data_IF_258991357839
#
_entry.id   IF_258991357839
#
_cell.length_a   1.000
_cell.length_b   1.000
_cell.length_c   1.000
_cell.angle_alpha   90.00
_cell.angle_beta   90.00
_cell.angle_gamma   90.00
#
_symmetry.space_group_name_H-M   'P 1'
#
loop_
_entity.id
_entity.type
_entity.pdbx_description
1 polymer ?
#
# COMPACT_ATOMS: atom_id res chain seq x y z
N UNK A 1 6.07 -32.21 35.87
CA UNK A 1 4.80 -32.56 35.34
C UNK A 1 3.35 -31.66 35.01
N UNK A 2 3.30 -30.45 36.10
CA UNK A 2 2.68 -29.52 35.70
C UNK A 2 2.83 -28.46 35.02
N UNK A 3 4.07 -28.30 34.71
CA UNK A 3 4.15 -27.00 33.26
C UNK A 3 3.59 -27.80 32.08
N UNK A 4 3.91 -28.65 31.57
CA UNK A 4 3.68 -29.13 30.74
C UNK A 4 2.20 -29.15 30.37
N UNK A 5 1.02 -28.90 31.61
CA UNK A 5 -0.48 -28.91 31.32
C UNK A 5 -0.65 -27.88 30.67
N UNK A 6 -0.05 -27.13 31.66
CA UNK A 6 -0.42 -25.08 31.20
C UNK A 6 0.02 -25.10 30.01
N UNK A 7 0.91 -25.21 29.15
CA UNK A 7 1.33 -25.09 27.90
C UNK A 7 0.39 -25.69 26.92
N UNK A 8 -0.04 -26.95 27.07
CA UNK A 8 -1.44 -28.14 26.10
C UNK A 8 -2.48 -27.36 26.44
N UNK A 9 -2.87 -26.97 27.55
CA UNK A 9 -3.80 -25.94 28.03
C UNK A 9 -4.49 -24.42 26.99
N UNK A 10 -2.97 -23.70 26.75
CA UNK A 10 -2.58 -22.53 26.50
C UNK A 10 -3.00 -23.14 24.83
N UNK A 11 -1.94 -23.87 24.20
CA UNK A 11 -2.15 -24.53 22.59
C UNK A 11 -4.04 -24.73 22.75
N UNK A 12 -4.37 -25.13 23.37
CA UNK A 12 -6.22 -25.57 23.01
C UNK A 12 -6.75 -24.55 22.80
N UNK A 13 -6.30 -23.48 23.75
CA UNK A 13 -7.26 -22.10 23.77
C UNK A 13 -6.90 -21.67 22.64
N UNK A 14 -5.48 -21.32 22.57
CA UNK A 14 -5.38 -20.93 20.69
C UNK A 14 -5.69 -21.49 19.79
N UNK A 15 -6.20 -23.03 19.90
CA UNK A 15 -6.44 -23.68 18.41
C UNK A 15 -8.19 -23.33 18.42
N UNK A 16 -8.76 -22.97 19.70
CA UNK A 16 -10.25 -22.63 19.55
C UNK A 16 -10.88 -21.52 19.41
N UNK A 17 -9.72 -20.51 18.95
CA UNK A 17 -10.24 -19.46 18.74
C UNK A 17 -10.46 -19.24 17.38
N UNK A 18 -10.05 -20.45 16.22
CA UNK A 18 -10.22 -20.29 14.75
C UNK A 18 -11.32 -20.60 14.01
N UNK A 19 -12.44 -20.29 15.34
CA UNK A 19 -14.08 -20.28 14.18
C UNK A 19 -14.86 -19.47 14.11
N UNK A 20 -14.21 -18.23 14.73
CA UNK A 20 -15.24 -17.04 14.19
C UNK A 20 -15.32 -16.38 12.87
N UNK A 21 -15.92 -17.28 11.60
CA UNK A 21 -16.09 -16.56 10.53
C UNK A 21 -16.55 -15.54 10.56
N UNK A 22 -16.05 -14.22 11.10
CA UNK A 22 -16.50 -12.74 10.81
C UNK A 22 -17.09 -12.55 9.37
N UNK A 23 -18.14 -12.00 9.12
CA UNK A 23 -18.51 -12.18 7.93
C UNK A 23 -18.04 -11.07 6.95
N UNK A 24 -17.52 -11.32 6.01
CA UNK A 24 -16.67 -11.00 4.71
C UNK A 24 -17.31 -9.74 4.30
N UNK A 25 -16.91 -8.47 4.18
CA UNK A 25 -16.81 -6.90 4.42
C UNK A 25 -16.30 -6.75 2.84
N UNK A 26 -15.85 -7.28 1.56
CA UNK A 26 -15.36 -7.49 0.60
C UNK A 26 -16.06 -6.51 -0.16
N UNK A 27 -15.15 -5.50 -0.99
CA UNK A 27 -16.28 -4.76 -1.56
C UNK A 27 -17.19 -3.05 -0.74
N UNK A 28 -16.76 -3.06 0.41
CA UNK A 28 -17.13 -2.24 1.21
C UNK A 28 -16.69 -1.14 1.36
N UNK A 29 -15.43 -0.52 0.69
CA UNK A 29 -14.48 0.68 1.20
C UNK A 29 -14.47 1.16 -0.51
N UNK A 30 -14.15 2.37 -0.52
CA UNK A 30 -13.55 2.86 -1.72
C UNK A 30 -12.21 3.26 -1.51
N UNK A 31 -11.42 4.03 -2.66
CA UNK A 31 -10.19 4.13 -2.64
C UNK A 31 -9.16 2.82 -2.72
N UNK A 32 -9.71 1.46 -2.94
CA UNK A 32 -9.18 0.47 -3.14
C UNK A 32 -7.60 0.29 -3.56
N UNK A 33 -7.48 1.37 -4.47
CA UNK A 33 -5.64 1.28 -4.71
C UNK A 33 -4.61 1.43 -3.94
N UNK A 34 -5.12 1.96 -2.65
CA UNK A 34 -4.20 2.00 -1.22
C UNK A 34 -3.95 0.90 -0.86
N UNK A 35 -4.35 -0.45 -1.72
CA UNK A 35 -4.20 -1.58 -0.62
C UNK A 35 -3.06 -2.30 -1.61
N UNK A 36 -2.95 -1.45 -2.96
CA UNK A 36 -1.52 -2.06 -4.06
C UNK A 36 -0.51 -1.91 -3.53
N UNK A 37 0.22 -2.97 -3.59
CA UNK A 37 1.79 -2.88 -3.07
C UNK A 37 2.79 -2.12 -3.63
N UNK A 38 3.22 -1.03 -2.77
CA UNK A 38 4.03 0.19 -3.57
C UNK A 38 5.76 -0.93 -3.21
N UNK A 39 6.58 -0.38 -4.41
CA UNK A 39 8.03 -0.64 -4.25
C UNK A 39 8.69 -1.55 -4.33
N UNK A 40 9.06 -2.50 -5.84
CA UNK A 40 9.61 -3.53 -5.99
C UNK A 40 10.39 -4.32 -5.04
N UNK A 41 11.35 -4.33 -4.56
CA UNK A 41 11.69 -4.65 -2.95
C UNK A 41 10.88 -5.18 -2.10
N UNK A 42 9.58 -4.38 -1.80
CA UNK A 42 8.46 -4.33 -0.69
C UNK A 42 7.54 -5.82 -1.53
N UNK A 43 7.09 -5.80 -2.67
CA UNK A 43 6.36 -6.44 -3.58
C UNK A 43 7.08 -8.25 -4.04
N UNK A 44 8.65 -7.76 -3.86
CA UNK A 44 9.43 -8.81 -4.14
C UNK A 44 9.17 -9.94 -3.25
N UNK A 45 8.96 -9.45 -1.58
CA UNK A 45 9.20 -9.65 -0.26
C UNK A 45 7.87 -10.09 -0.41
N UNK A 46 6.79 -10.65 -0.71
CA UNK A 46 5.12 -10.33 -0.61
C UNK A 46 4.29 -10.13 0.08
N UNK A 47 5.21 -8.70 0.54
CA UNK A 47 4.50 -7.63 0.86
C UNK A 47 5.20 -7.32 2.58
N UNK A 48 5.74 -8.02 2.71
CA UNK A 48 6.08 -8.48 3.99
C UNK A 48 7.13 -7.08 4.68
N UNK A 49 6.80 -6.15 4.73
CA UNK A 49 8.05 -4.32 4.52
C UNK A 49 7.41 -3.88 5.54
N UNK A 50 6.65 -4.22 7.06
CA UNK A 50 5.96 -3.18 8.09
C UNK A 50 7.07 -3.42 8.79
N UNK A 51 8.20 -4.32 9.10
CA UNK A 51 9.29 -3.98 9.86
C UNK A 51 11.04 -3.72 9.15
N UNK A 52 10.85 -3.08 7.88
CA UNK A 52 11.99 -2.88 7.37
C UNK A 52 11.83 -1.09 7.25
N UNK A 53 13.03 -1.01 6.90
CA UNK A 53 13.57 0.64 7.56
C UNK A 53 14.59 1.30 6.63
N UNK A 54 15.07 0.48 5.73
CA UNK A 54 16.57 1.40 4.93
C UNK A 54 16.02 1.10 3.09
N UNK A 55 15.01 1.71 3.41
CA UNK A 55 14.15 1.84 2.13
C UNK A 55 12.78 3.05 2.19
N UNK A 56 12.45 3.86 0.75
CA UNK A 56 11.35 4.65 1.07
C UNK A 56 10.62 4.07 0.85
N UNK A 57 10.35 2.87 0.45
CA UNK A 57 8.97 2.24 0.96
C UNK A 57 8.59 1.93 2.53
N UNK A 58 9.40 2.56 3.10
CA UNK A 58 8.77 2.17 4.80
C UNK A 58 7.31 3.83 4.83
N UNK A 59 7.88 4.57 4.11
CA UNK A 59 6.53 5.37 3.85
C UNK A 59 5.31 4.75 3.73
N UNK A 60 4.89 4.16 2.70
CA UNK A 60 3.72 3.53 2.38
C UNK A 60 3.41 2.38 3.18
N UNK A 61 4.09 1.50 4.01
CA UNK A 61 4.25 0.83 4.91
C UNK A 61 3.91 0.64 5.96
N UNK A 62 4.99 1.89 6.96
CA UNK A 62 5.45 2.21 8.09
C UNK A 62 6.06 3.40 8.55
N UNK A 63 5.51 4.30 8.68
CA UNK A 63 6.26 5.51 8.30
C UNK A 63 6.79 6.00 9.61
N UNK A 64 6.89 5.03 10.59
CA UNK A 64 7.58 5.14 11.69
C UNK A 64 8.92 4.64 11.24
N UNK A 65 8.73 3.28 10.60
CA UNK A 65 10.30 3.33 10.30
C UNK A 65 11.11 3.87 9.39
N UNK A 66 10.95 5.11 9.37
CA UNK A 66 11.43 6.34 7.73
C UNK A 66 12.50 6.83 8.57
N UNK A 67 12.43 6.87 9.62
CA UNK A 67 13.50 7.69 10.63
C UNK A 67 14.90 6.93 11.17
N UNK A 68 14.96 5.53 10.64
CA UNK A 68 15.79 4.35 11.21
C UNK A 68 16.92 4.53 10.37
N UNK A 69 16.84 4.94 8.94
CA UNK A 69 17.42 4.36 8.09
C UNK A 69 18.86 5.60 8.08
N UNK A 70 18.91 6.55 8.58
CA UNK A 70 19.14 7.43 8.99
C UNK A 70 20.29 7.92 7.79
N UNK A 71 19.24 7.81 6.44
CA UNK A 71 19.54 8.23 5.28
C UNK A 71 18.73 8.88 4.18
N UNK A 72 18.90 10.11 3.79
CA UNK A 72 18.19 10.35 2.82
C UNK A 72 17.66 8.96 1.53
N UNK A 73 16.39 9.56 1.25
CA UNK A 73 16.16 8.54 0.11
C UNK A 73 14.73 8.55 -1.24
N UNK A 74 15.28 8.41 -2.13
CA UNK A 74 13.93 8.75 -3.46
C UNK A 74 13.72 7.49 -3.95
N UNK A 75 12.73 7.37 -4.50
CA UNK A 75 12.30 6.18 -4.87
C UNK A 75 11.35 7.05 -5.89
N UNK A 76 11.55 6.29 -7.36
CA UNK A 76 10.23 6.40 -8.70
C UNK A 76 9.95 5.25 -8.95
N UNK A 77 8.86 4.30 -8.57
CA UNK A 77 7.95 3.13 -9.06
C UNK A 77 6.75 2.89 -10.13
N UNK A 78 7.56 2.18 -11.12
CA UNK A 78 6.32 2.27 -12.58
C UNK A 78 5.93 0.66 -12.31
N UNK A 79 4.71 0.47 -12.47
CA UNK A 79 4.11 -0.97 -12.01
C UNK A 79 2.82 -0.83 -13.61
N UNK A 80 3.22 -2.22 -14.46
CA UNK A 80 2.49 -2.39 -15.73
C UNK A 80 1.20 -3.22 -14.57
N UNK A 81 -0.07 -2.31 -14.21
CA UNK A 81 -0.86 -3.16 -13.46
C UNK A 81 -1.82 -3.86 -14.18
N UNK A 82 -2.69 -4.49 -13.70
CA UNK A 82 -3.92 -5.26 -14.21
C UNK A 82 -4.88 -4.45 -15.28
N UNK A 83 -5.11 -5.35 -16.70
CA UNK A 83 -6.13 -4.34 -17.64
C UNK A 83 -5.59 -3.41 -18.15
N UNK A 84 -4.22 -3.59 -18.74
CA UNK A 84 -3.65 -2.27 -19.46
C UNK A 84 -3.69 -0.90 -18.39
N UNK A 85 -3.85 -0.70 -17.01
CA UNK A 85 -3.87 -0.11 -16.13
C UNK A 85 -2.00 0.65 -15.65
N UNK A 86 -1.71 0.98 -15.35
CA UNK A 86 -0.63 1.71 -14.52
C UNK A 86 -1.00 2.23 -13.04
N UNK A 87 0.25 1.37 -12.49
CA UNK A 87 0.60 2.08 -11.27
C UNK A 87 1.63 2.37 -10.73
N UNK A 88 1.94 3.98 -10.36
CA UNK A 88 2.97 4.47 -10.22
C UNK A 88 3.10 5.25 -8.41
N UNK A 89 3.81 4.97 -8.06
CA UNK A 89 4.69 5.37 -6.99
C UNK A 89 5.97 6.16 -6.55
N UNK A 90 5.58 7.30 -5.88
CA UNK A 90 6.89 8.01 -5.61
C UNK A 90 7.45 8.21 -3.95
N UNK A 91 8.45 8.08 -3.50
CA UNK A 91 8.65 8.01 -2.40
C UNK A 91 9.82 9.06 -1.82
N UNK A 92 9.85 10.03 -0.94
CA UNK A 92 11.04 11.00 -0.92
C UNK A 92 11.50 10.51 0.60
N UNK A 93 12.06 10.83 1.42
CA UNK A 93 12.51 10.54 2.99
C UNK A 93 13.85 11.77 3.18
N UNK A 94 13.72 12.68 3.60
CA UNK A 94 14.73 13.84 4.03
C UNK A 94 15.26 13.49 5.26
N UNK A 95 16.56 13.03 6.10
CA UNK A 95 16.94 12.97 7.16
C UNK A 95 17.28 14.04 7.54
N UNK A 96 16.54 14.48 8.06
CA UNK A 96 16.70 16.20 8.65
C UNK A 96 18.00 16.45 10.03
N UNK A 97 18.08 15.51 10.11
CA UNK A 97 19.56 15.43 11.94
C UNK A 97 18.54 15.10 12.88
N UNK A 98 19.18 14.68 13.54
CA UNK A 98 18.68 14.76 14.61
C UNK A 98 17.47 13.61 15.58
N UNK A 99 17.92 12.93 14.83
CA UNK A 99 16.59 11.51 14.57
C UNK A 99 15.45 11.98 13.86
N UNK A 100 15.68 12.72 13.31
CA UNK A 100 14.04 13.19 12.39
C UNK A 100 14.15 12.82 10.91
N UNK A 101 13.11 12.64 10.62
CA UNK A 101 12.85 12.45 9.19
C UNK A 101 11.70 12.88 8.66
N UNK A 102 11.93 13.77 7.64
CA UNK A 102 10.43 14.44 6.82
C UNK A 102 10.05 13.53 5.65
N UNK A 103 8.94 12.75 5.29
CA UNK A 103 8.89 12.43 3.90
C UNK A 103 7.56 12.73 3.57
N UNK A 104 7.42 12.44 2.09
CA UNK A 104 6.79 12.62 0.83
C UNK A 104 6.47 11.75 0.07
N UNK A 105 5.44 11.60 -0.42
CA UNK A 105 4.87 10.09 -1.07
C UNK A 105 3.64 10.66 -2.00
N UNK A 106 3.57 10.02 -3.17
CA UNK A 106 2.56 9.92 -3.91
C UNK A 106 2.03 8.55 -4.97
N UNK A 107 1.00 8.78 -4.90
CA UNK A 107 0.14 7.10 -5.28
C UNK A 107 -0.58 7.43 -6.57
N UNK A 108 -0.57 6.94 -7.32
CA UNK A 108 -1.26 7.17 -8.57
C UNK A 108 -1.76 5.82 -9.24
N UNK A 109 -2.91 5.55 -9.38
CA UNK A 109 -3.44 4.71 -10.50
C UNK A 109 -4.23 5.61 -11.61
N UNK A 110 -3.68 4.54 -13.06
CA UNK A 110 -4.50 5.80 -14.04
C UNK A 110 -4.90 4.61 -15.19
N UNK A 111 -5.82 4.51 -14.99
CA UNK A 111 -6.59 3.79 -16.14
C UNK A 111 -6.85 3.76 -17.52
N UNK A 112 -5.79 4.69 -18.04
CA UNK A 112 -6.29 5.05 -19.04
C UNK A 112 -7.30 6.19 -19.62
N UNK A 113 -7.46 6.42 -21.16
CA UNK A 113 -8.60 6.95 -21.45
C UNK A 113 -8.94 6.00 -22.98
N UNK A 114 -10.54 6.32 -22.97
CA UNK A 114 -11.47 5.68 -23.47
C UNK A 114 -12.12 6.44 -24.56
N UNK A 115 -12.80 6.17 -25.43
CA UNK A 115 -13.40 6.85 -26.13
C UNK A 115 -15.18 6.72 -25.36
N UNK A 116 -15.84 7.99 -25.73
CA UNK A 116 -17.46 8.19 -25.30
C UNK A 116 -17.88 7.38 -26.52
N UNK A 117 -18.70 6.09 -26.10
CA UNK A 117 -19.97 5.76 -27.24
C UNK A 117 -21.05 5.88 -26.88
N UNK A 118 -22.13 5.93 -27.63
CA UNK A 118 -23.53 6.28 -27.82
C UNK A 118 -24.14 5.69 -29.06
N UNK A 119 -25.52 5.10 -28.46
CA UNK A 119 -26.30 3.69 -29.53
C UNK A 119 -26.54 4.68 -31.05
N UNK A 120 -26.38 5.72 -30.79
CA UNK A 120 -26.12 5.78 -31.99
C UNK A 120 -24.80 7.07 -33.20
N UNK A 121 -23.82 6.72 -31.94
CA UNK A 121 -22.25 6.63 -32.31
C UNK A 121 -21.94 5.44 -32.24
N UNK A 122 -21.39 4.41 -32.26
CA UNK A 122 -20.88 3.31 -31.76
C UNK A 122 -19.57 3.26 -31.95
N UNK A 123 -19.21 4.03 -32.78
CA UNK A 123 -17.43 4.45 -33.55
C UNK A 123 -17.00 5.07 -32.32
N UNK A 124 -17.55 6.19 -31.67
CA UNK A 124 -17.57 7.28 -30.88
C UNK A 124 -17.74 8.74 -31.40
N UNK A 125 -17.99 9.63 -30.13
CA UNK A 125 -18.60 10.68 -30.41
C UNK A 125 -17.61 11.57 -30.53
N UNK A 126 -16.42 11.26 -30.27
CA UNK A 126 -15.21 12.44 -30.63
C UNK A 126 -14.60 12.27 -29.16
N UNK A 127 -15.20 12.16 -28.28
CA UNK A 127 -15.28 12.55 -26.31
C UNK A 127 -14.29 12.08 -26.15
N UNK A 128 -13.58 11.97 -25.12
CA UNK A 128 -12.72 10.84 -24.62
C UNK A 128 -13.25 10.90 -22.90
N UNK A 129 -12.99 9.81 -22.46
CA UNK A 129 -13.25 9.97 -20.77
C UNK A 129 -11.92 9.12 -19.97
N UNK A 130 -11.76 9.70 -19.09
CA UNK A 130 -10.68 8.94 -17.96
C UNK A 130 -10.97 8.81 -16.62
N UNK A 131 -10.03 8.13 -15.89
CA UNK A 131 -10.38 7.38 -14.35
C UNK A 131 -9.19 7.80 -13.75
N UNK A 132 -9.24 7.98 -12.87
CA UNK A 132 -7.88 8.53 -12.50
C UNK A 132 -7.39 8.11 -10.53
N UNK A 133 -6.82 7.66 -10.16
CA UNK A 133 -7.14 7.45 -7.96
C UNK A 133 -5.00 8.53 -8.22
N UNK A 134 -5.50 9.48 -6.86
CA UNK A 134 -3.98 9.92 -6.20
C UNK A 134 -4.54 9.70 -5.18
N UNK A 135 -3.53 9.64 -4.27
CA UNK A 135 -3.01 9.91 -2.96
C UNK A 135 -1.35 10.49 -2.67
N UNK A 136 -1.79 11.98 -2.34
CA UNK A 136 -0.52 12.37 -1.71
C UNK A 136 -0.43 12.60 0.09
N UNK A 137 0.95 12.11 0.08
CA UNK A 137 1.31 12.43 1.43
C UNK A 137 2.28 12.80 2.12
N UNK A 138 2.17 13.33 3.21
CA UNK A 138 3.28 13.97 3.92
C UNK A 138 3.41 13.55 5.68
N UNK A 139 4.47 12.76 5.54
CA UNK A 139 5.03 12.38 6.83
C UNK A 139 6.29 12.90 7.45
N UNK A 140 6.52 12.87 8.94
CA UNK A 140 7.31 12.70 9.78
C UNK A 140 7.58 11.58 10.55
N UNK A 141 8.57 11.29 10.85
CA UNK A 141 9.01 10.03 11.54
C UNK A 141 10.56 10.76 12.64
N UNK A 142 10.28 10.32 13.72
CA UNK A 142 11.33 10.22 14.86
C UNK A 142 12.20 9.36 15.61
N UNK A 143 13.19 8.89 15.42
CA UNK A 143 13.52 8.17 16.19
C UNK A 143 13.42 8.36 18.05
N UNK A 144 13.22 7.85 18.85
CA UNK A 144 12.74 8.32 20.28
C UNK A 144 13.99 7.86 20.84
N UNK A 145 14.62 6.31 20.41
CA UNK A 145 15.72 5.90 20.98
C UNK A 145 16.73 5.29 19.99
N UNK A 146 17.39 5.07 20.47
CA UNK A 146 18.43 4.15 19.08
C UNK A 146 17.39 2.70 18.87
N UNK A 147 16.81 2.47 18.91
CA UNK A 147 15.91 1.24 19.13
C UNK A 147 14.15 1.63 18.79
N UNK A 148 13.92 2.97 19.24
CA UNK A 148 12.46 2.92 19.27
C UNK A 148 12.39 3.84 18.37
N UNK A 149 11.86 3.70 16.96
CA UNK A 149 10.86 5.05 16.14
C UNK A 149 9.44 5.01 16.22
N UNK A 150 8.65 6.47 16.00
CA UNK A 150 7.53 6.28 15.62
C UNK A 150 7.27 7.40 14.73
N UNK A 151 6.03 7.51 13.72
CA UNK A 151 6.14 8.27 13.36
C UNK A 151 4.56 8.51 12.04
N UNK A 152 4.00 9.37 11.48
CA UNK A 152 2.80 9.53 11.55
C UNK A 152 2.61 9.78 10.14
N UNK A 153 1.72 9.87 9.37
CA UNK A 153 1.49 10.95 8.23
C UNK A 153 -0.12 11.23 7.98
N UNK A 154 0.09 12.52 7.05
CA UNK A 154 -1.24 13.08 6.95
C UNK A 154 -1.38 12.91 5.07
N UNK A 155 -2.70 12.15 4.69
CA UNK A 155 -2.96 11.88 3.53
C UNK A 155 -3.97 12.81 2.81
N UNK A 156 -3.52 12.87 1.66
CA UNK A 156 -4.84 13.76 0.68
C UNK A 156 -5.38 12.50 -0.24
N UNK A 157 -6.56 12.01 -0.58
CA UNK A 157 -7.12 10.93 -1.45
C UNK A 157 -8.16 11.67 -2.35
N UNK A 158 -8.00 11.03 -3.48
CA UNK A 158 -8.74 11.87 -4.69
C UNK A 158 -8.79 10.75 -5.80
N UNK A 159 -10.33 10.14 -5.82
CA UNK A 159 -10.60 9.60 -6.88
C UNK A 159 -11.42 10.19 -7.88
N UNK A 160 -11.07 10.37 -9.53
CA UNK A 160 -11.58 11.22 -10.66
C UNK A 160 -12.16 9.66 -11.75
N UNK A 161 -13.21 10.08 -11.87
CA UNK A 161 -14.06 9.13 -12.94
C UNK A 161 -14.88 10.37 -14.14
N UNK A 162 -14.19 10.47 -15.22
CA UNK A 162 -14.45 11.60 -16.13
C UNK A 162 -14.84 12.56 -15.17
N UNK A 163 -16.19 13.41 -14.99
CA UNK A 163 -16.66 14.39 -14.43
C UNK A 163 -17.10 14.45 -12.84
N UNK A 164 -16.70 13.47 -12.47
CA UNK A 164 -16.85 13.12 -10.84
C UNK A 164 -15.25 13.04 -10.37
N UNK A 165 -15.71 13.16 -9.25
CA UNK A 165 -14.63 13.64 -8.25
C UNK A 165 -15.12 13.21 -6.79
N UNK A 166 -14.10 12.47 -5.99
CA UNK A 166 -14.34 11.82 -4.74
C UNK A 166 -13.19 12.56 -3.90
N UNK A 167 -13.18 12.80 -3.05
CA UNK A 167 -12.00 13.40 -1.88
C UNK A 167 -11.85 13.17 -0.52
N UNK A 168 -11.18 12.23 0.11
CA UNK A 168 -10.72 12.22 1.37
C UNK A 168 -9.23 12.52 2.00
N UNK A 169 -9.30 12.62 3.76
CA UNK A 169 -8.51 12.94 4.53
C UNK A 169 -7.97 11.65 5.22
N UNK A 170 -6.68 11.57 5.39
CA UNK A 170 -6.34 10.22 6.14
C UNK A 170 -5.17 10.74 7.02
N UNK A 171 -4.98 9.54 8.18
CA UNK A 171 -4.14 9.58 8.50
C UNK A 171 -3.45 8.15 8.81
N UNK A 172 -2.21 8.17 8.72
CA UNK A 172 -1.17 6.98 9.35
C UNK A 172 -0.46 7.45 10.81
N UNK A 173 -0.18 6.20 11.25
CA UNK A 173 0.81 6.31 12.52
C UNK A 173 1.56 4.45 12.27
N UNK A 174 2.37 4.80 12.47
CA UNK A 174 3.30 3.82 12.91
C UNK A 174 4.80 3.59 13.47
N UNK A 175 4.92 2.56 14.18
CA UNK A 175 6.41 2.23 15.02
C UNK A 175 7.09 1.43 14.77
N UNK A 176 8.84 1.33 15.15
CA UNK A 176 9.57 0.20 14.96
C UNK A 176 9.87 0.02 16.09
N UNK A 177 9.94 -0.94 16.06
CA UNK A 177 11.46 -1.47 17.62
C UNK A 177 12.42 -2.64 17.33
N UNK A 178 13.47 -1.94 17.38
CA UNK A 178 14.74 -2.76 17.25
C UNK A 178 15.19 -3.66 18.39
N UNK A 179 15.79 -4.98 18.55
CA UNK A 179 15.86 -5.89 19.15
C UNK A 179 17.36 -6.00 19.12
N UNK A 180 17.69 -6.93 20.19
CA UNK A 180 19.35 -7.14 20.35
C UNK A 180 19.42 -8.73 19.86
N UNK A 181 18.07 -9.25 19.23
CA UNK A 181 18.32 -10.23 18.95
C UNK A 181 18.23 -10.72 17.47
N UNK A 182 19.43 -11.08 17.06
CA UNK A 182 19.85 -10.94 15.27
C UNK A 182 19.39 -9.94 14.55
N UNK A 183 19.16 -8.78 15.41
CA UNK A 183 18.61 -7.31 14.26
C UNK A 183 16.90 -7.87 14.45
N UNK A 184 16.39 -8.56 14.66
CA UNK A 184 15.21 -8.39 14.73
C UNK A 184 14.35 -7.29 15.18
N UNK A 185 13.83 -6.79 14.17
CA UNK A 185 12.88 -5.30 14.20
C UNK A 185 11.42 -5.89 14.00
N UNK A 186 10.96 -5.02 15.02
CA UNK A 186 9.09 -5.17 14.72
C UNK A 186 8.34 -4.09 14.48
N UNK A 187 7.78 -4.32 13.64
CA UNK A 187 6.94 -3.40 13.01
C UNK A 187 5.38 -3.76 13.20
N UNK A 188 5.10 -1.92 13.69
CA UNK A 188 3.59 -2.06 13.73
C UNK A 188 2.91 -0.90 12.98
N UNK A 189 1.72 -1.27 12.19
CA UNK A 189 1.12 0.46 11.78
C UNK A 189 -0.59 -0.03 11.54
N UNK A 190 -0.66 1.27 11.54
CA UNK A 190 -2.45 1.81 11.16
C UNK A 190 -2.36 2.47 10.07
N UNK A 191 -2.90 2.01 8.79
CA UNK A 191 -3.00 3.50 7.60
C UNK A 191 -4.22 3.74 7.10
N UNK A 192 -4.46 4.76 6.63
CA UNK A 192 -5.71 5.19 5.69
C UNK A 192 -7.18 5.27 6.72
N UNK A 193 -6.60 5.98 8.13
CA UNK A 193 -7.44 5.99 9.15
C UNK A 193 -7.99 7.30 8.89
N UNK A 194 -9.66 7.59 7.72
CA UNK A 194 -9.62 8.86 7.28
C UNK A 194 -11.24 8.70 7.09
N UNK A 195 -11.80 9.85 6.73
CA UNK A 195 -13.22 10.18 6.50
C UNK A 195 -13.51 9.48 5.28
N UNK A 196 -15.25 9.35 4.88
CA UNK A 196 -15.51 8.69 3.39
C UNK A 196 -15.06 9.72 2.83
N UNK A 197 -15.45 8.88 1.12
CA UNK A 197 -15.01 9.48 -0.26
C UNK A 197 -16.57 9.08 -0.78
N UNK A 198 -17.56 10.49 -1.29
CA UNK A 198 -18.35 10.52 -1.78
C UNK A 198 -18.51 11.38 -2.85
N UNK A 199 -19.03 10.67 -3.95
CA UNK A 199 -18.41 10.94 -5.33
C UNK A 199 -19.51 12.40 -5.98
N UNK A 200 -19.04 13.58 -6.39
CA UNK A 200 -19.54 14.87 -6.66
C UNK A 200 -19.03 15.10 -7.59
N UNK A 201 -20.06 15.90 -8.57
CA UNK A 201 -19.87 16.20 -9.83
C UNK A 201 -20.88 17.18 -10.94
N UNK A 202 -20.74 17.21 -12.04
CA UNK A 202 -21.02 17.95 -13.10
C UNK A 202 -22.68 16.96 -13.45
N UNK A 203 -22.21 15.60 -13.37
CA UNK A 203 -23.08 14.73 -14.21
C UNK A 203 -23.68 14.25 -13.15
N UNK A 204 -24.08 14.53 -11.93
CA UNK A 204 -25.06 14.69 -11.12
C UNK A 204 -26.29 15.23 -10.67
N UNK A 205 -26.46 16.22 -11.03
CA UNK A 205 -27.61 17.27 -11.69
C UNK A 205 -28.31 16.79 -12.91
N UNK A 206 -29.50 16.72 -12.63
CA UNK A 206 -30.69 16.27 -13.16
C UNK A 206 -31.92 17.52 -13.38
N UNK A 207 -32.79 17.63 -14.73
CA UNK A 207 -33.63 18.51 -14.64
C UNK A 207 -34.79 17.60 -13.92
N UNK A 208 -35.87 17.99 -13.08
CA UNK A 208 -36.86 17.12 -12.63
C UNK A 208 -38.21 18.27 -12.43
N UNK A 209 -39.13 17.11 -12.61
CA UNK A 209 -40.55 18.21 -12.51
C UNK A 209 -41.29 17.62 -11.38
N UNK A 210 -41.49 18.54 -10.90
CA UNK A 210 -42.27 18.09 -9.30
C UNK A 210 -43.38 17.37 -9.33
N UNK A 211 -44.29 18.37 -10.56
CA UNK A 211 -45.60 17.79 -10.49
C UNK A 211 -45.82 17.68 -12.07
N UNK A 212 -45.81 16.64 -12.69
CA UNK A 212 -46.04 15.98 -13.61
C UNK A 212 -47.29 16.20 -14.13
N UNK A 213 -48.52 16.61 -13.36
CA UNK A 213 -49.74 16.91 -13.46
C UNK A 213 -50.43 18.13 -13.37
N UNK A 214 -49.51 19.49 -13.45
CA UNK A 214 -49.30 20.30 -12.93
C UNK A 214 -49.23 21.03 -14.34
N UNK A 215 -50.12 21.67 -15.25
CA UNK A 215 -49.92 22.47 -16.17
C UNK A 215 -49.12 23.75 -15.68
N UNK A 216 -47.74 23.58 -15.95
CA UNK A 216 -46.91 24.94 -15.29
C UNK A 216 -45.50 24.89 -16.18
N UNK A 217 -44.75 26.47 -15.42
CA UNK A 217 -43.20 25.94 -15.68
C UNK A 217 -42.55 24.86 -14.34
N UNK A 218 -42.54 24.23 -14.23
CA UNK A 218 -42.19 23.41 -12.98
C UNK A 218 -40.55 22.84 -13.94
N UNK A 219 -40.57 22.63 -15.03
CA UNK A 219 -40.01 21.48 -15.57
C UNK A 219 -38.84 21.65 -15.97
N UNK A 220 -37.76 23.08 -14.99
CA UNK A 220 -36.99 23.30 -15.17
C UNK A 220 -36.15 23.37 -13.70
N UNK A 221 -36.61 22.60 -13.15
CA UNK A 221 -35.58 22.65 -11.60
C UNK A 221 -34.47 21.47 -11.37
N UNK A 222 -33.61 22.36 -11.23
CA UNK A 222 -32.03 21.20 -11.22
C UNK A 222 -31.94 20.80 -9.93
N UNK A 223 -32.56 19.48 -9.72
CA UNK A 223 -32.22 18.82 -8.57
C UNK A 223 -30.34 18.00 -8.63
N UNK A 224 -30.16 17.63 -7.50
CA UNK A 224 -28.83 17.01 -7.87
C UNK A 224 -29.10 15.60 -6.80
N UNK A 225 -28.43 14.37 -7.64
CA UNK A 225 -28.63 12.91 -7.34
C UNK A 225 -27.81 12.45 -5.72
N UNK A 226 -27.86 12.18 -5.15
CA UNK A 226 -27.20 11.99 -3.79
C UNK A 226 -26.69 10.73 -3.99
N UNK A 227 -25.45 10.53 -4.11
CA UNK A 227 -24.40 9.89 -3.89
C UNK A 227 -24.41 9.12 -2.48
N UNK A 228 -24.20 7.36 -2.56
CA UNK A 228 -23.73 7.28 -1.04
C UNK A 228 -22.37 7.65 -0.51
N UNK A 229 -21.56 7.37 0.52
CA UNK A 229 -20.64 7.42 1.03
C UNK A 229 -19.95 6.19 1.17
N UNK A 230 -18.76 6.11 1.14
CA UNK A 230 -18.05 4.75 0.79
C UNK A 230 -16.61 5.00 2.22
N UNK A 231 -16.57 3.99 3.22
CA UNK A 231 -14.86 4.45 3.92
C UNK A 231 -13.67 4.21 3.27
N UNK A 232 -12.52 4.71 3.82
CA UNK A 232 -11.52 4.36 3.51
C UNK A 232 -11.15 2.71 3.77
N UNK A 233 -10.03 1.96 2.97
CA UNK A 233 -10.04 0.97 3.31
C UNK A 233 -8.80 1.49 4.59
N UNK A 234 -8.87 0.97 5.82
CA UNK A 234 -8.29 0.52 7.03
C UNK A 234 -7.28 -0.57 7.00
N UNK A 235 -6.04 -0.56 7.33
CA UNK A 235 -5.16 -1.63 7.42
C UNK A 235 -4.42 -1.67 8.63
N UNK A 236 -4.55 -2.78 9.46
CA UNK A 236 -3.80 -3.00 10.86
C UNK A 236 -2.87 -3.43 10.47
N UNK A 237 -1.36 -3.44 10.46
CA UNK A 237 -0.32 -4.80 10.03
C UNK A 237 0.30 -4.27 11.26
N UNK A 238 1.25 -5.45 11.49
CA UNK A 238 1.80 -6.23 12.34
C UNK A 238 3.24 -7.40 11.80
N UNK A 239 4.36 -6.45 11.67
CA UNK A 239 5.43 -7.33 10.70
C UNK A 239 6.55 -7.88 12.04
N UNK A 240 7.45 -8.71 11.56
CA UNK A 240 8.80 -8.94 11.78
C UNK A 240 9.66 -9.03 10.67
N UNK A 241 10.48 -8.53 11.24
CA UNK A 241 11.96 -9.06 10.66
C UNK A 241 13.42 -9.59 11.08
N UNK A 242 14.22 -10.50 10.72
CA UNK A 242 15.08 -10.43 10.64
C UNK A 242 16.50 -11.05 10.24
N UNK A 243 17.62 -10.51 10.44
CA UNK A 243 18.97 -11.06 9.65
C UNK A 243 19.19 -12.67 10.49
N UNK A 244 18.92 -13.52 9.56
CA UNK A 244 19.28 -14.92 9.83
C UNK A 244 20.47 -15.29 9.86
N UNK A 245 21.47 -14.78 8.53
CA UNK A 245 22.87 -14.58 7.80
C UNK A 245 23.29 -12.86 8.00
N UNK A 246 23.93 -12.88 8.71
CA UNK A 246 24.87 -11.60 8.76
C UNK A 246 26.20 -11.48 8.59
N UNK A 247 26.58 -12.00 7.39
CA UNK A 247 28.64 -12.42 7.74
C UNK A 247 28.67 -11.79 6.55
N UNK A 248 29.48 -10.88 6.24
CA UNK A 248 30.08 -10.46 4.76
C UNK A 248 31.02 -11.78 4.01
N UNK A 249 30.01 -12.15 2.56
CA UNK A 249 29.87 -10.44 1.85
C UNK A 249 28.59 -10.99 1.76
N UNK A 250 27.72 -11.77 2.46
CA UNK A 250 26.22 -12.71 2.50
C UNK A 250 25.90 -12.20 3.79
N UNK A 251 24.52 -11.47 3.31
CA UNK A 251 23.11 -11.14 4.14
C UNK A 251 21.92 -12.13 4.22
N UNK A 252 20.98 -12.77 4.70
CA UNK A 252 19.66 -13.27 4.59
C UNK A 252 18.91 -12.89 5.66
N UNK A 253 17.82 -11.78 4.88
CA UNK A 253 16.81 -11.40 6.05
C UNK A 253 15.24 -12.05 5.08
N UNK A 254 15.02 -12.29 6.41
CA UNK A 254 13.35 -13.25 6.20
C UNK A 254 12.26 -11.96 7.30
N UNK A 255 11.37 -12.02 6.73
CA UNK A 255 10.40 -10.80 7.21
C UNK A 255 9.18 -11.82 7.23
N UNK A 256 7.60 -11.25 7.70
CA UNK A 256 6.36 -11.61 7.73
C UNK A 256 5.53 -10.58 8.44
N UNK A 257 4.51 -10.57 7.77
CA UNK A 257 3.46 -9.37 8.20
C UNK A 257 2.41 -10.01 8.02
N UNK A 258 1.57 -9.92 9.61
CA UNK A 258 -0.04 -10.17 9.24
C UNK A 258 -0.66 -9.27 9.17
N UNK A 259 -1.22 -8.67 8.73
CA UNK A 259 -2.46 -7.94 7.73
C UNK A 259 -3.93 -8.09 8.11
N UNK A 260 -4.41 -6.88 9.08
CA UNK A 260 -5.79 -6.93 9.08
C UNK A 260 -6.21 -5.98 8.10
N UNK A 261 -7.25 -6.11 7.09
CA UNK A 261 -8.23 -5.12 6.66
C UNK A 261 -9.32 -4.74 7.33
N UNK A 262 -9.77 -3.55 6.96
CA UNK A 262 -11.31 -3.66 7.11
C UNK A 262 -12.26 -4.16 5.94
N UNK A 263 -11.81 -4.35 4.98
CA UNK A 263 -12.92 -4.52 3.81
C UNK A 263 -12.64 -6.62 3.26
N UNK A 264 -11.73 -6.44 4.28
CA UNK A 264 -11.36 -8.09 3.80
C UNK A 264 -10.94 -8.97 5.07
N UNK A 265 -10.89 -10.32 4.59
CA UNK A 265 -10.11 -11.33 5.65
C UNK A 265 -8.32 -11.00 6.02
N UNK A 266 -8.17 -11.24 6.85
CA UNK A 266 -6.92 -11.53 7.53
C UNK A 266 -5.71 -12.02 6.79
N UNK A 267 -5.24 -11.18 5.95
CA UNK A 267 -3.29 -11.96 5.55
C UNK A 267 -2.44 -12.37 5.95
N UNK A 268 -1.40 -13.16 5.59
CA UNK A 268 -0.21 -13.32 6.36
C UNK A 268 0.68 -13.29 4.98
N UNK A 269 1.41 -12.34 5.24
CA UNK A 269 2.57 -11.90 4.33
C UNK A 269 3.94 -12.82 4.58
N UNK A 270 4.60 -13.57 3.72
CA UNK A 270 6.02 -14.00 3.71
C UNK A 270 6.96 -13.47 3.28
N UNK A 271 8.29 -13.15 3.27
CA UNK A 271 9.45 -12.54 2.31
C UNK A 271 10.60 -12.73 2.55
N UNK A 272 11.33 -13.17 1.95
CA UNK A 272 13.38 -13.35 2.00
C UNK A 272 14.01 -12.69 1.00
N UNK A 273 14.94 -11.68 1.47
CA UNK A 273 16.41 -10.96 1.09
C UNK A 273 17.17 -11.59 1.17
N UNK A 274 18.03 -12.42 0.50
CA UNK A 274 19.15 -12.53 0.04
C UNK A 274 20.24 -11.41 -0.51
N UNK A 275 21.14 -11.01 -0.24
CA UNK A 275 22.41 -10.35 -0.76
C UNK A 275 23.50 -9.98 -0.35
N UNK A 276 24.13 -10.20 -1.53
CA UNK A 276 25.45 -10.44 -1.75
C UNK A 276 26.57 -8.98 -2.11
N UNK A 277 27.19 -8.66 -0.95
CA UNK A 277 28.07 -7.93 -0.82
C UNK A 277 27.51 -6.83 -1.03
N UNK A 278 25.96 -6.54 -0.43
CA UNK A 278 25.38 -5.09 -0.34
C UNK A 278 25.59 -4.80 -1.74
N UNK A 279 25.47 -5.33 -2.75
CA UNK A 279 25.31 -5.20 -4.32
C UNK A 279 24.36 -5.83 -5.19
N UNK A 280 23.98 -6.88 -5.00
CA UNK A 280 23.15 -7.86 -5.60
C UNK A 280 22.50 -8.41 -4.06
N UNK A 281 20.90 -8.33 -5.13
CA UNK A 281 19.48 -8.75 -3.75
C UNK A 281 18.70 -10.21 -5.03
N UNK A 282 18.87 -10.60 -4.03
CA UNK A 282 17.49 -11.78 -4.94
C UNK A 282 16.57 -11.55 -3.39
N UNK A 283 15.05 -11.78 -4.37
CA UNK A 283 14.28 -11.86 -3.10
C UNK A 283 13.10 -12.77 -3.45
N UNK A 284 12.48 -13.34 -2.79
CA UNK A 284 11.22 -14.42 -2.83
C UNK A 284 10.62 -13.95 -2.01
N UNK A 285 8.97 -13.85 -2.35
CA UNK A 285 8.17 -14.30 -0.72
C UNK A 285 6.53 -15.18 -1.44
N UNK A 286 5.65 -14.64 -0.48
CA UNK A 286 4.12 -15.45 -0.65
C UNK A 286 3.22 -14.52 -0.30
N UNK A 287 2.45 -13.88 -1.07
CA UNK A 287 1.47 -12.61 -0.50
C UNK A 287 0.24 -13.85 0.26
N UNK A 288 -0.75 -13.11 0.74
CA UNK A 288 -1.68 -13.47 0.75
C UNK A 288 -1.84 -15.12 1.09
N UNK A 289 -0.79 -15.83 2.12
CA UNK A 289 -0.22 -16.81 2.88
C UNK A 289 -2.18 -17.21 3.65
N UNK A 290 -2.43 -18.83 3.34
CA UNK A 290 -3.99 -18.79 3.88
C UNK A 290 -5.48 -18.30 4.01
N UNK A 291 -5.17 -17.21 2.63
CA UNK A 291 -6.02 -16.55 1.92
C UNK A 291 -6.68 -17.91 1.08
N UNK A 292 -7.89 -18.18 1.37
CA UNK A 292 -8.67 -19.62 -0.02
C UNK A 292 -9.18 -18.29 -0.83
N UNK A 293 -8.97 -18.99 -2.01
CA UNK A 293 -9.34 -18.23 -3.12
C UNK A 293 -8.84 -16.98 -3.71
N UNK A 294 -7.37 -16.98 -3.36
CA UNK A 294 -6.60 -15.68 -3.36
C UNK A 294 -6.09 -15.62 -4.67
N UNK A 295 -6.34 -14.74 -5.72
CA UNK A 295 -5.21 -15.28 -6.77
C UNK A 295 -3.72 -14.46 -7.05
N UNK A 296 -3.19 -13.34 -5.59
CA UNK A 296 -2.14 -13.50 -5.42
C UNK A 296 -1.57 -14.39 -4.32
N UNK A 297 -0.17 -14.68 -5.11
CA UNK A 297 0.49 -15.69 -4.60
C UNK A 297 2.21 -15.45 -4.67
N UNK A 298 3.09 -15.91 -5.65
CA UNK A 298 3.81 -16.25 -5.44
C UNK A 298 4.81 -14.53 -5.87
N UNK A 299 5.91 -14.01 -5.27
CA UNK A 299 6.61 -13.03 -5.79
C UNK A 299 8.02 -13.55 -5.82
N UNK A 300 9.16 -12.79 -6.87
CA UNK A 300 9.88 -12.99 -6.95
C UNK A 300 10.65 -11.76 -7.51
N UNK A 301 11.44 -11.48 -7.32
CA UNK A 301 12.40 -9.97 -7.84
C UNK A 301 13.84 -10.08 -7.20
N UNK A 302 14.65 -9.08 -8.57
CA UNK A 302 16.35 -8.90 -8.27
C UNK A 302 16.64 -7.33 -7.99
N UNK A 303 17.44 -7.29 -7.37
CA UNK A 303 18.04 -5.61 -7.12
C UNK A 303 19.22 -5.71 -7.51
N UNK A 304 19.61 -4.17 -7.67
CA UNK A 304 21.24 -4.06 -7.75
C UNK A 304 21.77 -2.60 -7.00
N UNK A 305 22.47 -2.50 -6.32
CA UNK A 305 23.04 -0.90 -5.77
C UNK A 305 24.60 -0.75 -5.81
N UNK A 306 24.47 0.16 -6.37
CA UNK A 306 25.12 0.51 -7.24
C UNK A 306 26.02 1.66 -6.56
N UNK A 307 27.40 1.73 -5.97
CA UNK A 307 28.20 3.51 -5.39
C UNK A 307 28.33 4.32 -6.51
N UNK A 308 28.30 5.28 -6.16
CA UNK A 308 28.31 6.37 -7.12
C UNK A 308 29.35 7.60 -6.50
N UNK A 309 30.34 7.18 -5.42
CA UNK A 309 31.33 8.13 -4.94
C UNK A 309 30.43 9.02 -3.59
N UNK A 310 31.18 9.79 -3.09
CA UNK A 310 30.33 10.15 -1.58
C UNK A 310 29.77 9.52 -0.67
N UNK A 311 28.57 9.35 -0.19
CA UNK A 311 27.27 8.55 0.46
C UNK A 311 25.59 8.16 -0.95
N UNK A 312 26.59 8.73 -2.14
CA UNK A 312 24.96 8.55 -2.94
C UNK A 312 25.85 6.92 -3.37
N UNK A 313 24.29 6.43 -2.90
CA UNK A 313 24.11 4.58 -3.60
C UNK A 313 22.51 5.02 -4.95
N UNK A 314 23.03 4.04 -5.92
CA UNK A 314 21.50 4.29 -6.58
C UNK A 314 21.15 2.52 -6.52
N UNK A 315 20.02 3.01 -6.36
CA UNK A 315 19.19 1.06 -6.43
C UNK A 315 18.30 1.03 -7.72
N UNK A 316 18.62 -0.49 -8.45
CA UNK A 316 17.60 -0.74 -9.30
C UNK A 316 17.07 -1.77 -8.74
N UNK A 317 15.52 -2.36 -9.36
CA UNK A 317 15.14 -3.23 -8.71
C UNK A 317 13.66 -3.92 -9.80
N UNK A 318 13.82 -4.76 -9.62
CA UNK A 318 12.51 -5.53 -10.45
C UNK A 318 11.98 -6.60 -9.87
N UNK A 319 10.53 -6.68 -9.89
CA UNK A 319 9.69 -7.64 -9.26
C UNK A 319 8.53 -8.30 -10.36
N UNK A 320 8.36 -9.51 -10.49
CA UNK A 320 7.59 -10.42 -11.05
C UNK A 320 6.56 -11.03 -9.57
N UNK A 321 5.30 -10.63 -10.24
CA UNK A 321 4.02 -11.12 -8.98
C UNK A 321 3.12 -11.48 -9.77
N UNK A 322 2.91 -13.17 -9.54
CA UNK A 322 2.19 -13.72 -9.94
C UNK A 322 0.50 -13.54 -9.73
N UNK A 323 -0.61 -13.14 -10.06
CA UNK A 323 -1.73 -12.82 -10.20
C UNK A 323 -2.89 -13.62 -10.76
N UNK A 324 -2.69 -14.88 -10.52
CA UNK A 324 -3.47 -16.04 -11.26
C UNK A 324 -3.75 -15.80 -12.50
N UNK A 325 -5.30 -15.79 -12.15
CA UNK A 325 -5.99 -15.64 -13.34
C UNK A 325 -5.98 -14.46 -14.20
N UNK A 326 -5.19 -12.97 -13.43
CA UNK A 326 -5.27 -11.90 -14.20
C UNK A 326 -3.71 -11.35 -14.84
N UNK A 327 -2.93 -12.66 -15.23
CA UNK A 327 -1.70 -12.24 -15.26
C UNK A 327 -0.38 -11.89 -14.44
N UNK A 328 0.17 -11.62 -14.57
CA UNK A 328 1.72 -11.32 -13.90
C UNK A 328 2.03 -9.49 -13.91
N UNK A 329 1.87 -9.35 -12.65
CA UNK A 329 2.17 -8.13 -12.53
C UNK A 329 4.08 -7.67 -12.36
N UNK A 330 4.15 -6.65 -13.06
CA UNK A 330 5.73 -6.52 -13.19
C UNK A 330 5.87 -4.93 -13.00
N UNK A 331 6.87 -4.52 -12.26
CA UNK A 331 7.45 -3.68 -11.30
C UNK A 331 8.88 -3.23 -11.73
N UNK A 332 9.09 -2.24 -11.58
CA UNK A 332 10.30 -1.85 -11.88
C UNK A 332 10.77 -0.64 -10.64
N UNK A 333 11.50 -0.08 -10.18
CA UNK A 333 11.60 1.57 -9.65
C UNK A 333 13.22 1.58 -10.25
N UNK A 334 13.37 2.95 -9.91
CA UNK A 334 14.54 3.37 -10.05
C UNK A 334 14.76 4.16 -8.08
N UNK A 335 15.92 4.09 -7.49
CA UNK A 335 15.61 4.91 -6.27
C UNK A 335 17.04 5.31 -6.06
N UNK A 336 17.75 6.34 -5.13
CA UNK A 336 18.55 6.80 -4.58
C UNK A 336 18.42 7.03 -3.58
N UNK A 337 19.92 7.15 -2.76
CA UNK A 337 19.76 7.12 -1.22
C UNK A 337 21.47 7.87 -1.04
N UNK A 338 21.30 9.06 -0.36
CA UNK A 338 22.42 10.22 0.31
C UNK A 338 22.74 10.52 1.87
#
# INVERSE_FOLDING_TARGET
MIRYKYFIIVIVLLLSTATLMGQSKVGTTGATFLGISAGPRATAMGGAFSAMSDDAAALYYNPGAMAQSGRSHFIFTHTNWLVNTSFNWVGFILNVGGNNAIGVSVTQLDYGEEQVTTVTQPEGTGDRWAARDLALSLSYGRNLTDRFSIGGSAKYIQQRVWNETASAFAMDVGLLFLTNFNNMRLGMSITNFGTELQMDGKDLFQRIDLDPGALGHNETITAKLKTESWPLPLFFRVGVAMDVINAEPYKFTVAADALHPTDNSEIVNIGGEFSYSNLLFLRAGYKSLFRQESEEGLTAGVGIKLYSGGSLFWTLNYTYADFGLFEDIQMFDLGVSF
#
